data_IF_151887587429
#
_entry.id   IF_151887587429
#
_cell.length_a   1.000
_cell.length_b   1.000
_cell.length_c   1.000
_cell.angle_alpha   90.00
_cell.angle_beta   90.00
_cell.angle_gamma   90.00
#
_symmetry.space_group_name_H-M   'P 1'
#
loop_
_entity.id
_entity.type
_entity.pdbx_description
1 polymer ?
#
# COMPACT_ATOMS: atom_id res chain seq x y z
N UNK A 1 36.08 -8.80 -56.46
CA UNK A 1 35.84 -7.89 -55.78
C UNK A 1 34.72 -7.24 -55.52
N UNK A 2 33.97 -7.97 -54.21
CA UNK A 2 32.63 -7.85 -54.41
C UNK A 2 31.76 -7.47 -52.93
N UNK A 3 31.00 -6.37 -52.94
CA UNK A 3 30.39 -5.21 -51.97
C UNK A 3 29.90 -6.35 -51.11
N UNK A 4 29.65 -6.28 -49.69
CA UNK A 4 28.92 -7.21 -48.93
C UNK A 4 27.60 -6.03 -48.66
N UNK A 5 26.76 -7.32 -48.70
CA UNK A 5 25.22 -6.97 -47.95
C UNK A 5 24.34 -6.18 -47.07
N UNK A 6 24.42 -5.22 -46.87
CA UNK A 6 23.53 -4.73 -45.39
C UNK A 6 22.16 -6.45 -45.29
N UNK A 7 23.03 -6.98 -43.73
CA UNK A 7 21.51 -7.33 -43.08
C UNK A 7 20.94 -6.37 -42.77
N UNK A 8 19.52 -6.24 -42.59
CA UNK A 8 18.92 -5.68 -41.53
C UNK A 8 18.84 -6.38 -40.22
N UNK A 9 18.74 -6.31 -39.47
CA UNK A 9 18.27 -6.51 -38.21
C UNK A 9 17.45 -5.87 -38.10
N UNK A 10 15.65 -6.94 -37.93
CA UNK A 10 14.82 -6.59 -37.93
C UNK A 10 14.88 -6.67 -36.03
N UNK A 11 14.65 -5.93 -35.45
CA UNK A 11 14.74 -5.44 -33.96
C UNK A 11 13.24 -6.06 -33.84
N UNK A 12 13.33 -7.62 -33.22
CA UNK A 12 12.25 -7.74 -32.92
C UNK A 12 12.05 -7.88 -31.46
N UNK A 13 10.88 -7.13 -30.77
CA UNK A 13 10.64 -6.71 -29.37
C UNK A 13 10.46 -7.96 -28.71
N UNK A 14 11.12 -8.09 -27.45
CA UNK A 14 10.85 -8.99 -26.94
C UNK A 14 9.57 -9.70 -26.07
N UNK A 15 9.14 -10.42 -25.80
CA UNK A 15 7.33 -11.25 -25.69
C UNK A 15 7.47 -10.54 -24.41
N UNK A 16 6.58 -9.87 -24.53
CA UNK A 16 5.66 -9.46 -23.12
C UNK A 16 5.84 -10.91 -22.22
N UNK A 17 6.24 -10.66 -20.95
CA UNK A 17 5.68 -11.27 -19.13
C UNK A 17 3.93 -11.72 -18.90
N UNK A 18 3.87 -12.11 -20.41
CA UNK A 18 2.35 -13.10 -19.79
C UNK A 18 2.19 -13.81 -18.71
N UNK A 19 1.61 -12.90 -17.59
CA UNK A 19 0.96 -13.71 -16.85
C UNK A 19 1.56 -15.19 -16.14
N UNK A 20 2.67 -15.56 -15.51
CA UNK A 20 2.82 -16.39 -15.08
C UNK A 20 2.71 -17.20 -14.11
N UNK A 21 1.34 -17.45 -14.38
CA UNK A 21 0.36 -18.32 -13.37
C UNK A 21 -0.97 -17.65 -12.60
N UNK A 22 -1.59 -16.73 -13.22
CA UNK A 22 -3.11 -16.63 -12.79
C UNK A 22 -4.10 -17.95 -13.43
N UNK A 23 -4.67 -18.61 -13.22
CA UNK A 23 -5.70 -19.14 -13.45
C UNK A 23 -6.92 -18.12 -13.17
N UNK A 24 -8.12 -18.47 -13.84
CA UNK A 24 -8.58 -16.89 -14.18
C UNK A 24 -9.70 -16.44 -12.69
N UNK A 25 -9.04 -15.61 -12.53
CA UNK A 25 -8.93 -15.13 -10.92
C UNK A 25 -8.89 -13.65 -10.71
N UNK A 26 -9.67 -13.43 -9.78
CA UNK A 26 -9.43 -11.70 -9.14
C UNK A 26 -8.17 -11.14 -8.92
N UNK A 27 -7.05 -10.28 -8.77
CA UNK A 27 -5.42 -10.26 -8.00
C UNK A 27 -5.74 -9.45 -6.92
N UNK A 28 -5.70 -10.00 -5.26
CA UNK A 28 -5.62 -9.06 -4.16
C UNK A 28 -4.41 -9.00 -4.04
N UNK A 29 -4.03 -7.21 -3.66
CA UNK A 29 -3.41 -6.96 -3.30
C UNK A 29 -3.24 -6.05 -1.74
N UNK A 30 -2.42 -6.66 -0.85
CA UNK A 30 -2.51 -6.09 0.26
C UNK A 30 -1.31 -5.26 0.68
N UNK A 31 -1.63 -3.88 1.47
CA UNK A 31 -0.34 -3.27 2.05
C UNK A 31 -0.43 -3.86 3.27
N UNK A 32 0.85 -3.73 3.96
CA UNK A 32 1.46 -4.58 5.05
C UNK A 32 2.30 -3.38 5.07
N UNK A 33 3.09 -3.50 7.30
CA UNK A 33 3.66 -2.72 7.34
C UNK A 33 4.71 -3.30 8.37
N UNK A 34 4.65 -4.58 8.28
CA UNK A 34 5.25 -5.79 9.15
C UNK A 34 5.86 -6.54 8.45
N UNK A 35 6.51 -7.60 9.34
CA UNK A 35 6.62 -9.21 8.68
C UNK A 35 5.09 -10.35 8.73
N UNK A 36 4.76 -9.80 9.98
CA UNK A 36 3.60 -10.66 10.82
C UNK A 36 2.70 -10.21 9.49
N UNK A 37 2.48 -9.29 9.56
CA UNK A 37 0.90 -8.48 8.18
C UNK A 37 1.45 -8.90 6.99
N UNK A 38 2.54 -9.15 6.55
CA UNK A 38 3.03 -9.70 4.94
C UNK A 38 2.53 -11.39 5.13
N UNK A 39 3.16 -12.35 6.26
CA UNK A 39 2.85 -13.73 6.59
C UNK A 39 1.57 -14.00 6.23
N UNK A 40 0.76 -12.74 6.89
CA UNK A 40 -0.76 -13.04 7.25
C UNK A 40 -1.29 -12.88 6.34
N UNK A 41 -1.34 -11.77 4.97
CA UNK A 41 -1.41 -11.72 4.11
C UNK A 41 -1.16 -12.92 2.93
N UNK A 42 -0.24 -13.38 3.20
CA UNK A 42 -0.01 -14.33 2.12
C UNK A 42 -0.72 -15.34 2.70
N UNK A 43 -0.66 -16.18 4.14
CA UNK A 43 -1.82 -17.21 4.09
C UNK A 43 -2.88 -17.05 3.82
N UNK A 44 -3.34 -15.87 4.27
CA UNK A 44 -4.78 -15.10 3.46
C UNK A 44 -5.36 -15.07 2.06
N UNK A 45 -4.14 -15.47 1.64
CA UNK A 45 -4.51 -15.88 0.20
C UNK A 45 -4.39 -14.26 -0.92
N UNK A 46 -3.86 -13.55 -0.50
CA UNK A 46 -2.92 -12.37 -1.25
C UNK A 46 -2.09 -12.96 -1.97
N UNK A 47 -2.76 -12.50 -3.40
CA UNK A 47 -1.36 -12.57 -4.49
C UNK A 47 -0.50 -11.64 -4.84
N UNK A 48 -0.49 -10.52 -4.02
CA UNK A 48 0.57 -9.58 -4.32
C UNK A 48 0.79 -8.98 -2.45
N UNK A 49 1.48 -8.45 -2.25
CA UNK A 49 2.02 -7.86 -1.32
C UNK A 49 2.45 -5.55 -1.81
N UNK A 50 1.99 -5.01 -1.75
CA UNK A 50 2.61 -3.26 -1.25
C UNK A 50 3.31 -3.49 -0.03
N UNK A 51 4.55 -3.37 0.21
CA UNK A 51 5.50 -3.28 1.55
C UNK A 51 5.51 -1.56 1.73
N UNK A 52 4.99 -1.14 2.78
CA UNK A 52 4.98 0.41 3.07
C UNK A 52 5.34 0.23 4.70
N UNK A 53 5.77 1.58 5.34
CA UNK A 53 5.73 2.31 6.26
C UNK A 53 4.65 3.18 6.23
N UNK A 54 4.54 3.54 7.64
CA UNK A 54 3.56 5.00 7.63
C UNK A 54 2.27 5.16 7.27
N UNK A 55 1.56 3.90 7.84
CA UNK A 55 0.17 3.33 6.79
C UNK A 55 -0.41 4.47 7.31
N UNK A 56 -0.59 4.98 8.64
CA UNK A 56 -1.75 6.11 9.34
C UNK A 56 -1.30 7.30 8.30
N UNK A 57 -0.10 7.80 7.38
CA UNK A 57 -0.01 8.75 6.27
C UNK A 57 -0.40 8.35 5.13
N UNK A 58 -0.80 7.27 4.88
CA UNK A 58 -1.12 6.53 3.67
C UNK A 58 -0.45 6.17 2.61
N UNK A 59 1.17 5.73 3.38
CA UNK A 59 2.07 4.89 3.22
C UNK A 59 3.30 5.41 2.83
N UNK A 60 4.52 5.23 3.09
CA UNK A 60 5.92 6.22 3.23
C UNK A 60 6.80 4.95 2.88
N UNK A 61 7.98 5.18 1.80
CA UNK A 61 9.22 4.12 1.75
C UNK A 61 9.47 3.38 2.78
N UNK A 62 9.22 2.21 3.02
CA UNK A 62 9.85 1.17 4.19
C UNK A 62 11.13 1.24 4.81
N UNK A 63 11.05 0.44 5.41
CA UNK A 63 13.02 0.34 5.66
C UNK A 63 13.29 -0.98 5.25
N UNK A 64 14.79 -1.00 4.58
CA UNK A 64 15.22 -1.74 4.23
C UNK A 64 15.30 -2.98 4.58
N UNK A 65 15.21 -3.10 6.03
CA UNK A 65 15.73 -4.11 6.93
C UNK A 65 14.35 -4.58 6.99
N UNK A 66 13.31 -4.40 6.81
CA UNK A 66 11.68 -4.74 6.69
C UNK A 66 11.82 -5.47 5.80
N UNK A 67 11.99 -4.86 4.37
CA UNK A 67 12.15 -5.67 3.17
C UNK A 67 12.74 -6.89 2.91
N UNK A 68 14.36 -6.59 3.28
CA UNK A 68 14.43 -7.81 3.40
C UNK A 68 14.40 -9.44 3.77
N UNK A 69 13.59 -8.76 5.62
CA UNK A 69 12.90 -9.90 6.63
C UNK A 69 11.55 -10.91 5.89
N UNK A 70 10.94 -9.60 5.16
CA UNK A 70 9.65 -10.14 4.41
C UNK A 70 9.86 -10.81 3.29
N UNK A 71 10.69 -10.71 2.41
CA UNK A 71 11.51 -11.33 1.41
C UNK A 71 12.01 -12.50 1.61
N UNK A 72 12.40 -12.84 2.70
CA UNK A 72 12.50 -14.37 3.78
C UNK A 72 11.62 -14.88 4.14
N UNK A 73 10.32 -14.78 4.53
CA UNK A 73 9.32 -14.74 5.31
C UNK A 73 7.97 -15.15 3.91
N UNK A 74 7.95 -14.45 2.99
CA UNK A 74 6.71 -14.95 2.23
C UNK A 74 7.42 -14.93 0.53
N UNK A 75 6.55 -15.76 -0.57
CA UNK A 75 6.62 -15.92 -1.82
C UNK A 75 6.45 -15.45 -2.67
N UNK A 76 5.48 -14.85 -2.56
CA UNK A 76 4.06 -13.70 -3.27
C UNK A 76 5.43 -12.41 -3.69
N UNK A 77 4.68 -11.83 -5.14
CA UNK A 77 5.37 -10.83 -5.26
C UNK A 77 5.34 -9.34 -3.98
N UNK A 78 6.72 -9.03 -3.89
CA UNK A 78 6.45 -7.88 -3.00
C UNK A 78 6.97 -6.32 -3.80
N UNK A 79 6.05 -5.41 -3.83
CA UNK A 79 5.57 -4.20 -4.07
C UNK A 79 6.26 -3.56 -3.24
N UNK A 80 7.74 -2.47 -3.66
CA UNK A 80 7.86 -1.68 -2.49
C UNK A 80 7.15 -0.29 -2.53
N UNK A 81 6.76 0.39 -1.79
CA UNK A 81 6.47 1.73 -1.66
C UNK A 81 7.68 2.80 -1.90
N UNK A 82 7.64 3.74 -2.48
CA UNK A 82 8.87 4.92 -2.62
C UNK A 82 8.13 6.07 -2.70
N UNK A 83 7.68 6.73 -1.53
CA UNK A 83 7.35 7.96 -1.11
C UNK A 83 7.92 8.27 0.31
N UNK A 84 8.81 9.45 -0.24
CA UNK A 84 9.75 10.04 1.28
C UNK A 84 9.19 10.71 2.68
N UNK A 85 7.62 10.96 2.15
CA UNK A 85 6.94 11.20 3.45
C UNK A 85 5.54 11.43 3.26
N UNK A 86 4.42 11.84 4.19
CA UNK A 86 3.11 12.39 3.81
C UNK A 86 2.68 13.53 3.07
N UNK A 87 1.58 13.84 2.64
CA UNK A 87 1.01 15.12 2.46
C UNK A 87 1.18 14.71 0.94
N UNK A 88 1.44 16.18 0.39
CA UNK A 88 1.67 16.48 -1.41
C UNK A 88 2.65 15.15 -2.33
N UNK A 89 2.27 15.10 -3.32
CA UNK A 89 3.18 14.72 -4.20
C UNK A 89 3.98 15.28 -5.19
N UNK A 90 4.26 16.74 -4.60
CA UNK A 90 5.14 17.95 -5.37
C UNK A 90 6.14 17.63 -4.30
N UNK A 91 7.33 16.90 -5.46
CA UNK A 91 8.40 16.82 -4.73
C UNK A 91 9.59 17.83 -4.92
N UNK A 92 10.40 17.91 -4.10
CA UNK A 92 12.07 19.00 -4.06
C UNK A 92 12.78 17.96 -5.01
N UNK A 93 14.37 18.20 -5.30
CA UNK A 93 14.99 18.19 -5.97
C UNK A 93 15.99 16.87 -4.99
N UNK A 94 15.39 17.44 -3.84
CA UNK A 94 16.20 16.85 -2.41
C UNK A 94 15.35 15.09 -2.12
N UNK A 95 14.03 15.41 -2.32
CA UNK A 95 13.54 14.22 -2.39
C UNK A 95 13.14 13.82 -3.26
N UNK A 96 13.52 14.04 -4.59
CA UNK A 96 13.80 13.17 -5.74
C UNK A 96 14.92 12.66 -5.91
N UNK A 97 15.74 12.58 -5.16
CA UNK A 97 17.51 12.33 -5.13
C UNK A 97 16.90 11.28 -3.81
N UNK A 98 15.79 11.45 -2.83
CA UNK A 98 15.84 10.35 -1.97
C UNK A 98 15.19 9.35 -2.37
N UNK A 99 14.13 9.25 -3.13
CA UNK A 99 13.51 8.59 -3.78
C UNK A 99 14.41 7.41 -4.99
N UNK A 100 15.21 8.59 -5.78
CA UNK A 100 16.25 7.36 -6.43
C UNK A 100 16.71 6.51 -5.68
N UNK A 101 17.44 7.28 -4.68
CA UNK A 101 18.47 5.81 -3.86
C UNK A 101 17.66 4.87 -3.06
N UNK A 102 16.44 5.24 -2.68
CA UNK A 102 15.87 4.23 -2.41
C UNK A 102 14.91 2.97 -3.31
N UNK A 103 14.73 3.31 -4.54
CA UNK A 103 14.87 2.64 -5.80
C UNK A 103 15.65 1.92 -6.03
N UNK A 104 16.94 2.21 -5.82
CA UNK A 104 18.48 1.25 -5.98
C UNK A 104 18.56 0.19 -5.17
N UNK A 105 17.96 0.52 -3.85
CA UNK A 105 18.10 -0.22 -2.22
C UNK A 105 17.01 -1.22 -2.46
N UNK A 106 15.83 -0.66 -3.12
CA UNK A 106 14.58 -1.82 -2.83
C UNK A 106 14.95 -2.84 -3.87
N UNK A 107 15.37 -2.36 -5.37
CA UNK A 107 15.90 -3.54 -6.00
C UNK A 107 16.80 -4.34 -5.88
N UNK A 108 18.12 -3.91 -5.40
CA UNK A 108 19.02 -4.19 -4.36
C UNK A 108 19.01 -5.82 -3.64
N UNK A 109 17.28 -5.26 -2.56
CA UNK A 109 17.55 -6.13 -1.73
C UNK A 109 15.83 -6.77 -1.92
N UNK A 110 15.47 -7.20 -3.31
CA UNK A 110 14.91 -7.94 -4.34
C UNK A 110 12.68 -7.36 -4.13
N UNK A 111 12.83 -6.58 -4.41
CA UNK A 111 11.91 -5.84 -4.75
C UNK A 111 11.35 -6.70 -5.79
N UNK A 112 10.26 -6.89 -5.75
CA UNK A 112 9.73 -7.41 -7.56
C UNK A 112 9.06 -6.59 -8.31
N UNK A 113 7.93 -5.06 -7.70
CA UNK A 113 8.11 -4.20 -8.22
C UNK A 113 8.12 -2.98 -7.36
N UNK A 114 7.67 -1.17 -7.97
CA UNK A 114 7.85 -0.40 -7.23
C UNK A 114 6.20 0.47 -7.45
N UNK A 115 5.98 1.54 -6.56
CA UNK A 115 5.02 2.09 -6.31
C UNK A 115 5.21 3.49 -5.81
N UNK A 116 5.20 4.28 -7.03
CA UNK A 116 4.88 5.75 -6.59
C UNK A 116 4.45 7.24 -7.01
N UNK A 117 4.24 7.94 -7.07
CA UNK A 117 3.31 8.82 -7.92
C UNK A 117 4.39 10.12 -7.65
N UNK A 118 4.11 11.48 -8.68
CA UNK A 118 4.58 12.44 -8.71
C UNK A 118 3.64 13.61 -9.26
N UNK A 119 3.06 14.30 -9.01
CA UNK A 119 2.01 15.32 -9.49
C UNK A 119 3.21 17.04 -9.59
N UNK A 120 2.55 17.91 -10.36
CA UNK A 120 3.13 19.12 -10.78
C UNK A 120 2.06 20.01 -9.52
N UNK A 121 2.35 21.48 -9.33
CA UNK A 121 1.32 22.17 -8.96
C UNK A 121 0.30 22.10 -8.91
N UNK A 122 -0.67 21.96 -10.62
CA UNK A 122 -1.26 21.93 -11.51
C UNK A 122 -2.39 21.05 -11.15
N UNK A 123 -1.76 20.15 -10.26
CA UNK A 123 -2.26 18.42 -10.38
C UNK A 123 -2.38 17.94 -11.80
N UNK A 124 -1.22 17.86 -12.34
CA UNK A 124 -1.06 17.29 -13.56
C UNK A 124 0.02 16.15 -13.20
N UNK A 125 0.02 14.82 -13.79
CA UNK A 125 0.91 13.76 -13.13
C UNK A 125 2.20 14.75 -13.94
N UNK A 126 3.65 14.67 -13.21
CA UNK A 126 4.70 14.74 -13.34
C UNK A 126 5.50 14.24 -14.46
N UNK A 127 4.95 14.31 -15.72
CA UNK A 127 5.82 13.59 -17.17
C UNK A 127 7.41 13.40 -17.00
N UNK A 128 7.84 14.41 -16.55
CA UNK A 128 9.55 14.93 -16.37
C UNK A 128 10.16 13.60 -15.76
N UNK A 129 9.86 13.76 -13.92
CA UNK A 129 10.30 13.00 -12.96
C UNK A 129 10.00 11.82 -13.32
N UNK A 130 8.28 11.25 -13.83
CA UNK A 130 7.94 10.25 -13.51
C UNK A 130 8.98 9.42 -14.29
N UNK A 131 8.85 9.85 -15.71
CA UNK A 131 10.01 9.52 -17.00
C UNK A 131 11.55 9.12 -16.31
N UNK A 132 12.50 10.24 -15.38
CA UNK A 132 13.07 9.49 -14.64
C UNK A 132 12.89 8.50 -13.68
N UNK A 133 12.37 8.86 -12.79
CA UNK A 133 12.16 7.41 -12.05
C UNK A 133 11.73 6.17 -12.41
N UNK A 134 10.83 6.04 -13.82
CA UNK A 134 10.50 4.83 -14.66
C UNK A 134 11.86 4.23 -14.65
N UNK A 135 12.64 5.07 -15.33
CA UNK A 135 14.28 4.65 -16.19
C UNK A 135 14.91 3.95 -14.73
N UNK A 136 15.16 4.62 -13.93
CA UNK A 136 15.37 4.14 -12.68
C UNK A 136 15.13 2.67 -12.03
N UNK A 137 13.80 2.89 -12.62
CA UNK A 137 12.78 1.49 -11.83
C UNK A 137 12.69 -0.26 -12.75
N UNK A 138 13.08 0.37 -14.31
CA UNK A 138 13.93 -0.62 -14.69
C UNK A 138 14.77 -1.81 -14.36
N UNK A 139 14.30 -3.52 -14.64
CA UNK A 139 13.24 -3.64 -15.59
C UNK A 139 11.53 -3.98 -13.86
N UNK A 140 11.65 -3.66 -13.32
CA UNK A 140 10.73 -3.85 -12.64
C UNK A 140 9.30 -3.38 -12.76
N UNK A 141 8.27 -4.11 -12.82
CA UNK A 141 6.48 -3.00 -13.26
C UNK A 141 6.71 -2.05 -12.27
N UNK A 142 6.45 -1.26 -12.33
CA UNK A 142 6.01 0.14 -11.95
C UNK A 142 4.11 0.00 -11.95
N UNK A 143 3.31 0.35 -10.28
CA UNK A 143 2.44 0.85 -10.16
C UNK A 143 2.27 2.60 -9.73
N UNK A 144 1.89 3.41 -10.51
CA UNK A 144 1.19 4.99 -10.28
C UNK A 144 0.62 4.84 -8.80
N UNK A 145 0.84 4.97 -8.02
CA UNK A 145 -0.15 5.47 -6.74
C UNK A 145 -1.83 6.25 -6.81
N UNK A 146 -1.89 6.11 -5.77
CA UNK A 146 -2.82 7.38 -5.51
C UNK A 146 -3.06 8.60 -5.45
N UNK A 147 -1.75 9.44 -5.69
CA UNK A 147 -1.35 10.49 -6.21
C UNK A 147 -2.34 10.81 -7.71
N UNK A 148 -2.87 9.26 -8.38
CA UNK A 148 -3.95 9.65 -9.24
C UNK A 148 -4.98 10.28 -8.83
N UNK A 149 -5.41 10.07 -7.89
CA UNK A 149 -6.92 10.76 -6.82
C UNK A 149 -6.59 11.96 -6.65
N UNK A 150 -5.49 12.36 -6.68
CA UNK A 150 -5.70 13.87 -6.74
C UNK A 150 -5.66 14.92 -7.92
N UNK A 151 -5.41 14.16 -8.82
CA UNK A 151 -5.23 14.78 -10.10
C UNK A 151 -6.64 15.82 -10.93
N UNK A 152 -6.32 17.04 -11.62
CA UNK A 152 -7.17 17.59 -12.12
C UNK A 152 -7.94 17.00 -12.81
N UNK A 153 -7.36 16.28 -14.14
CA UNK A 153 -8.23 15.52 -15.20
C UNK A 153 -7.75 14.04 -14.98
N UNK A 154 -8.50 12.89 -14.48
CA UNK A 154 -7.97 11.69 -14.23
C UNK A 154 -8.54 11.07 -15.80
N UNK A 155 -8.77 11.38 -16.51
CA UNK A 155 -9.24 10.77 -18.28
C UNK A 155 -7.42 11.12 -18.76
N UNK A 156 -7.13 12.41 -18.75
CA UNK A 156 -5.78 13.00 -19.42
C UNK A 156 -4.67 12.10 -18.37
N UNK A 157 -5.05 12.33 -16.99
CA UNK A 157 -3.87 11.50 -16.83
C UNK A 157 -3.45 10.22 -16.91
N UNK A 158 -4.65 9.26 -17.26
CA UNK A 158 -4.42 8.00 -17.35
C UNK A 158 -3.97 7.64 -19.05
N UNK A 159 -4.05 8.68 -19.87
CA UNK A 159 -3.39 8.50 -21.22
C UNK A 159 -2.26 8.85 -20.46
N UNK A 160 -1.36 9.35 -19.83
CA UNK A 160 -0.58 10.00 -19.25
C UNK A 160 0.45 8.83 -19.42
N UNK A 161 -0.36 8.66 -17.87
CA UNK A 161 0.21 6.87 -17.60
C UNK A 161 0.39 6.04 -18.31
N UNK A 162 -0.35 5.60 -19.25
CA UNK A 162 0.03 4.68 -20.21
C UNK A 162 0.66 5.30 -21.11
N UNK A 163 1.27 6.26 -21.84
CA UNK A 163 2.20 6.72 -22.55
C UNK A 163 3.67 6.67 -22.12
N UNK A 164 3.89 6.88 -20.81
CA UNK A 164 4.81 6.88 -19.53
C UNK A 164 5.31 5.49 -19.53
N UNK A 165 3.98 4.30 -19.56
CA UNK A 165 4.02 2.50 -19.44
C UNK A 165 4.69 2.21 -18.32
N UNK A 166 3.45 2.97 -17.00
CA UNK A 166 3.38 2.51 -15.74
C UNK A 166 2.45 0.66 -16.32
N UNK A 167 2.30 -0.23 -15.17
CA UNK A 167 1.45 -1.43 -15.63
C UNK A 167 0.09 -0.92 -15.04
N UNK A 168 0.36 -0.45 -13.67
CA UNK A 168 -0.64 -0.16 -13.09
C UNK A 168 -1.13 0.96 -12.34
N UNK A 169 -2.23 1.40 -12.63
CA UNK A 169 -2.57 2.85 -11.52
C UNK A 169 -3.49 2.20 -10.45
N UNK A 170 -3.43 2.42 -9.17
CA UNK A 170 -3.94 2.43 -7.99
C UNK A 170 -5.28 3.96 -7.63
N UNK A 171 -6.27 3.86 -7.60
CA UNK A 171 -6.79 4.63 -7.89
C UNK A 171 -8.20 4.35 -6.61
N UNK A 172 -8.79 5.28 -5.76
CA UNK A 172 -10.33 5.29 -5.25
C UNK A 172 -11.84 5.87 -6.25
N UNK A 173 -11.08 6.22 -7.67
CA UNK A 173 -11.97 7.08 -8.89
C UNK A 173 -12.02 8.38 -7.80
N UNK A 174 -10.64 9.03 -7.58
CA UNK A 174 -11.16 10.54 -7.18
C UNK A 174 -12.05 10.81 -5.83
N UNK A 175 -12.25 10.27 -5.28
CA UNK A 175 -13.23 10.13 -4.10
C UNK A 175 -12.86 9.70 -3.11
N UNK A 176 -13.22 9.27 -1.88
CA UNK A 176 -13.14 9.63 -0.24
C UNK A 176 -12.70 7.72 -0.68
N UNK A 177 -13.28 6.97 -1.26
CA UNK A 177 -13.57 5.76 -1.22
C UNK A 177 -14.09 5.18 -2.93
N UNK A 178 -13.18 3.78 -2.99
CA UNK A 178 -13.20 3.29 -4.24
C UNK A 178 -15.06 2.78 -4.54
N UNK A 179 -15.60 2.78 -3.71
CA UNK A 179 -17.38 2.65 -3.63
C UNK A 179 -17.95 4.05 -4.00
N UNK A 180 -17.55 4.79 -3.39
CA UNK A 180 -17.66 5.97 -3.91
C UNK A 180 -17.72 6.49 -5.58
N UNK A 181 -16.42 6.49 -6.00
CA UNK A 181 -15.58 6.84 -7.02
C UNK A 181 -15.65 5.31 -7.96
N UNK A 182 -16.12 4.62 -7.58
CA UNK A 182 -17.12 3.21 -8.51
C UNK A 182 -17.27 3.82 -10.24
N UNK A 183 -18.21 4.60 -9.91
CA UNK A 183 -18.56 5.19 -11.50
C UNK A 183 -17.11 5.87 -12.19
N UNK A 184 -16.38 6.00 -11.46
CA UNK A 184 -15.03 7.00 -12.28
C UNK A 184 -14.16 5.81 -12.79
N UNK A 185 -14.22 4.56 -11.84
CA UNK A 185 -13.06 3.37 -11.95
C UNK A 185 -13.50 2.92 -13.30
N UNK A 186 -14.96 2.35 -13.01
CA UNK A 186 -15.63 2.08 -14.52
C UNK A 186 -15.40 2.48 -15.75
N UNK A 187 -15.32 3.94 -15.81
CA UNK A 187 -14.50 4.44 -17.11
C UNK A 187 -13.28 4.37 -17.15
N UNK A 188 -12.78 4.67 -16.25
CA UNK A 188 -11.31 4.75 -16.31
C UNK A 188 -10.51 2.87 -16.80
N UNK A 189 -11.53 2.40 -16.41
CA UNK A 189 -11.17 0.81 -17.10
C UNK A 189 -11.40 0.41 -18.35
N UNK A 190 -12.68 1.20 -18.48
CA UNK A 190 -13.28 0.82 -19.99
C UNK A 190 -12.24 2.33 -21.16
N UNK A 191 -12.13 3.06 -20.46
CA UNK A 191 -10.84 3.53 -21.31
C UNK A 191 -9.41 3.08 -21.19
N UNK A 192 -9.12 2.74 -20.66
CA UNK A 192 -7.64 1.75 -20.63
C UNK A 192 -7.33 0.76 -21.37
N UNK A 193 -8.61 0.25 -21.48
CA UNK A 193 -8.76 -1.09 -22.90
C UNK A 193 -7.63 -2.32 -22.29
N UNK A 194 -7.18 -2.36 -21.13
CA UNK A 194 -6.83 -3.61 -20.98
C UNK A 194 -4.63 -2.78 -20.74
N UNK A 195 -4.39 -1.72 -21.43
CA UNK A 195 -3.30 -0.97 -21.67
C UNK A 195 -2.02 -0.42 -20.67
N UNK A 196 -3.55 -0.64 -19.28
CA UNK A 196 -2.94 -0.29 -18.13
C UNK A 196 -3.76 -0.95 -16.89
N UNK A 197 -3.43 -1.33 -16.21
CA UNK A 197 -4.22 -2.04 -15.14
C UNK A 197 -4.81 -1.02 -14.10
N UNK A 198 -6.37 -0.75 -14.14
CA UNK A 198 -6.94 0.21 -13.29
C UNK A 198 -7.62 -0.95 -12.05
N UNK A 199 -6.40 -0.49 -10.74
CA UNK A 199 -6.29 -1.43 -9.44
C UNK A 199 -7.52 -0.32 -8.34
N UNK A 200 -8.83 -0.69 -8.33
CA UNK A 200 -9.34 0.14 -7.34
C UNK A 200 -8.66 0.06 -5.61
N UNK A 201 -8.47 0.75 -4.98
CA UNK A 201 -8.35 1.26 -3.51
C UNK A 201 -8.84 2.35 -2.84
N UNK A 202 -8.80 1.58 -1.59
CA UNK A 202 -9.56 2.75 -0.95
C UNK A 202 -10.55 2.62 -0.32
N UNK A 203 -10.83 1.57 1.24
CA UNK A 203 -11.71 1.44 1.91
C UNK A 203 -12.66 0.47 1.42
N UNK A 204 -11.17 -0.28 0.91
CA UNK A 204 -11.90 -2.14 0.31
C UNK A 204 -12.37 -2.90 1.35
N UNK A 205 -13.59 -3.40 1.59
CA UNK A 205 -13.58 -4.48 2.83
C UNK A 205 -14.75 -5.59 2.32
N UNK A 206 -14.59 -6.89 2.69
CA UNK A 206 -15.63 -7.70 2.66
C UNK A 206 -16.77 -7.45 2.32
N UNK A 207 -17.48 -6.16 3.05
CA UNK A 207 -19.15 -5.73 2.84
C UNK A 207 -18.99 -5.28 1.82
N UNK A 208 -18.08 -4.70 1.35
CA UNK A 208 -18.26 -3.92 -0.36
C UNK A 208 -17.65 -4.38 -1.29
N UNK A 209 -16.89 -5.00 -1.43
CA UNK A 209 -15.67 -5.70 -2.74
C UNK A 209 -16.54 -6.29 -4.01
N UNK A 210 -17.66 -7.30 -3.42
CA UNK A 210 -18.28 -7.49 -4.79
C UNK A 210 -18.93 -6.58 -5.32
N UNK A 211 -19.85 -5.25 -4.71
CA UNK A 211 -20.79 -4.45 -5.49
C UNK A 211 -19.29 -3.17 -6.30
N UNK A 212 -18.20 -3.64 -5.79
CA UNK A 212 -16.79 -3.17 -6.10
C UNK A 212 -16.17 -3.96 -7.49
N UNK A 213 -16.09 -4.85 -7.41
CA UNK A 213 -15.87 -5.88 -8.70
C UNK A 213 -16.63 -6.12 -9.85
N UNK A 214 -18.21 -6.11 -9.40
CA UNK A 214 -18.79 -6.08 -10.31
C UNK A 214 -19.37 -4.93 -11.06
N UNK A 215 -19.21 -3.73 -10.46
CA UNK A 215 -19.15 -2.67 -11.11
C UNK A 215 -18.37 -2.09 -11.57
N UNK A 216 -17.24 -2.48 -11.51
CA UNK A 216 -15.98 -2.12 -12.03
C UNK A 216 -15.25 -2.49 -13.15
N UNK A 217 -15.82 -3.94 -13.70
CA UNK A 217 -14.90 -5.10 -14.31
C UNK A 217 -13.35 -4.90 -14.48
N UNK A 218 -13.06 -4.60 -13.33
CA UNK A 218 -11.67 -4.51 -13.16
C UNK A 218 -10.70 -6.29 -12.79
N UNK A 219 -9.50 -6.42 -13.02
CA UNK A 219 -9.34 -7.87 -12.90
C UNK A 219 -8.03 -8.01 -11.33
N UNK A 220 -7.41 -6.59 -10.77
CA UNK A 220 -6.87 -6.70 -9.28
C UNK A 220 -7.68 -5.63 -8.62
N UNK A 221 -7.41 -5.59 -7.53
CA UNK A 221 -7.89 -4.94 -6.17
C UNK A 221 -6.99 -4.63 -5.31
N UNK A 222 -6.90 -3.29 -4.15
CA UNK A 222 -5.81 -3.12 -3.62
C UNK A 222 -6.95 -2.66 -2.23
N UNK A 223 -6.55 -3.70 -0.76
CA UNK A 223 -7.05 -3.19 0.47
C UNK A 223 -6.06 -3.20 1.39
N UNK A 224 -6.59 -3.25 2.84
CA UNK A 224 -5.39 -3.04 3.83
C UNK A 224 -5.85 -4.65 4.76
N UNK A 225 -7.05 -4.79 4.90
CA UNK A 225 -7.42 -5.99 5.87
C UNK A 225 -7.10 -6.14 6.85
N UNK A 226 -6.89 -5.21 7.63
CA UNK A 226 -6.26 -4.85 9.03
C UNK A 226 -7.37 -5.31 10.13
N UNK A 227 -7.03 -5.40 11.36
CA UNK A 227 -7.63 -5.88 12.45
C UNK A 227 -6.57 -4.98 13.74
N UNK A 228 -7.59 -4.34 14.62
CA UNK A 228 -7.13 -3.78 15.84
C UNK A 228 -6.61 -4.55 16.99
N UNK A 229 -5.34 -4.85 17.21
CA UNK A 229 -5.16 -5.98 18.53
C UNK A 229 -4.56 -5.01 19.43
N UNK A 230 -4.80 -5.43 21.22
CA UNK A 230 -4.08 -4.87 22.13
C UNK A 230 -2.82 -5.59 22.30
N UNK A 231 -1.86 -4.51 22.45
CA UNK A 231 -0.56 -4.65 22.63
C UNK A 231 -0.36 -5.44 24.18
N UNK A 232 0.42 -6.52 23.73
CA UNK A 232 0.92 -7.39 25.04
C UNK A 232 1.39 -6.80 26.30
N UNK A 233 1.77 -5.44 26.53
CA UNK A 233 2.28 -4.68 27.19
C UNK A 233 1.23 -4.58 29.01
N UNK A 234 1.63 -5.65 29.86
CA UNK A 234 1.19 -5.68 31.36
C UNK A 234 0.95 -4.92 32.51
N UNK A 235 2.15 -3.69 32.15
CA UNK A 235 2.40 -2.74 33.27
C UNK A 235 1.35 -1.69 32.76
N UNK A 236 0.04 -0.94 33.67
CA UNK A 236 -0.40 0.08 33.77
C UNK A 236 -0.13 1.27 35.00
N UNK A 237 0.00 2.51 34.43
CA UNK A 237 0.07 3.53 35.07
C UNK A 237 -1.02 3.63 35.87
N UNK A 238 -1.73 3.55 37.20
CA UNK A 238 -2.93 3.74 37.27
C UNK A 238 -2.84 5.62 37.77
N UNK A 239 -3.30 6.82 37.12
CA UNK A 239 -3.34 7.38 37.59
C UNK A 239 -4.81 8.03 38.33
N UNK A 240 -4.47 7.36 40.32
CA UNK A 240 -5.27 7.66 41.07
C UNK A 240 -5.10 9.61 40.88
N UNK A 241 -6.43 10.15 40.31
CA UNK A 241 -6.68 11.17 39.79
C UNK A 241 -7.02 12.32 41.27
N UNK A 242 -5.61 12.63 41.57
CA UNK A 242 -5.87 13.16 43.03
C UNK A 242 -6.28 14.65 42.69
N UNK A 243 -7.27 15.08 42.33
CA UNK A 243 -8.34 15.73 42.67
C UNK A 243 -8.74 16.28 43.76
N UNK A 244 -8.33 17.00 44.76
CA UNK A 244 -8.74 17.82 45.97
C UNK A 244 -8.99 16.90 47.06
N UNK A 245 -8.25 16.54 48.32
CA UNK A 245 -8.21 16.19 49.46
C UNK A 245 -6.64 16.00 49.67
N UNK A 246 -6.11 16.99 51.00
CA UNK A 246 -4.98 16.30 51.75
C UNK A 246 -5.04 15.15 52.58
N UNK A 247 -5.18 14.38 51.91
CA UNK A 247 -4.68 12.81 52.90
C UNK A 247 -3.21 12.30 52.13
N UNK A 248 -2.63 12.05 53.51
CA UNK A 248 -1.42 11.12 52.92
C UNK A 248 -2.09 10.01 52.98
N UNK A 249 -1.82 8.84 52.21
CA UNK A 249 -1.74 7.74 52.10
C UNK A 249 -0.94 6.95 51.45
N UNK A 250 -0.34 6.45 52.35
CA UNK A 250 0.78 5.11 51.95
C UNK A 250 0.35 4.20 50.60
N UNK A 251 1.12 4.48 49.89
CA UNK A 251 1.04 2.63 48.85
C UNK A 251 1.15 1.57 49.50
N UNK A 252 -0.32 0.71 49.51
CA UNK A 252 -0.01 -0.65 50.32
C UNK A 252 -0.18 -1.44 48.65
N UNK A 253 0.10 -2.74 48.66
CA UNK A 253 0.08 -3.43 47.69
C UNK A 253 -1.02 -3.80 48.10
N UNK A 254 -2.23 -4.49 47.57
CA UNK A 254 -3.53 -5.24 47.66
C UNK A 254 -3.32 -6.59 48.11
N UNK A 255 -3.82 -7.05 49.42
CA UNK A 255 -3.51 -8.78 49.84
C UNK A 255 -4.12 -9.59 48.97
N UNK A 256 -5.24 -9.13 47.80
CA UNK A 256 -6.44 -10.08 47.36
C UNK A 256 -5.55 -10.30 46.33
N UNK A 257 -5.00 -11.06 45.66
CA UNK A 257 -5.07 -11.79 43.86
C UNK A 257 -6.16 -12.11 43.25
N UNK A 258 -7.26 -10.98 43.12
CA UNK A 258 -8.03 -11.32 42.30
C UNK A 258 -7.76 -10.50 41.16
N UNK A 259 -7.17 -10.82 39.61
CA UNK A 259 -7.38 -10.09 38.85
C UNK A 259 -8.62 -9.70 38.15
N UNK A 260 -9.24 -8.31 38.45
CA UNK A 260 -10.34 -7.68 37.95
C UNK A 260 -9.91 -7.33 36.36
N UNK A 261 -10.60 -7.78 35.61
CA UNK A 261 -10.11 -7.48 34.20
C UNK A 261 -10.35 -6.28 33.60
N UNK A 262 -9.18 -5.20 33.85
CA UNK A 262 -9.30 -3.73 33.60
C UNK A 262 -8.26 -3.92 32.27
N UNK A 263 -8.35 -3.47 31.01
CA UNK A 263 -7.71 -3.76 30.09
C UNK A 263 -6.51 -2.84 30.44
N UNK A 264 -4.95 -3.45 30.08
CA UNK A 264 -4.01 -3.23 29.97
C UNK A 264 -3.95 -1.68 28.97
N UNK A 265 -4.24 -0.54 29.93
CA UNK A 265 -4.05 0.98 29.11
C UNK A 265 -2.70 1.37 29.79
N UNK A 266 -2.15 1.23 29.07
CA UNK A 266 -0.44 1.98 29.32
C UNK A 266 -0.31 2.88 30.18
N UNK A 267 1.03 3.86 30.26
CA UNK A 267 1.09 5.22 30.96
C UNK A 267 0.19 6.05 30.02
N UNK A 268 -1.05 6.63 30.26
CA UNK A 268 -1.87 7.43 29.13
C UNK A 268 -1.66 8.86 29.51
N UNK A 269 -0.77 9.18 29.96
CA UNK A 269 0.23 10.83 30.35
C UNK A 269 1.13 10.78 29.60
N UNK A 270 1.41 10.03 28.60
CA UNK A 270 2.87 10.54 27.33
C UNK A 270 1.68 9.77 25.91
N UNK A 271 1.73 10.48 24.95
CA UNK A 271 1.82 10.49 23.69
C UNK A 271 3.35 10.77 23.21
N UNK A 272 3.38 9.56 22.27
CA UNK A 272 4.69 9.68 21.31
C UNK A 272 4.58 10.53 19.63
N UNK A 273 2.99 10.58 19.48
CA UNK A 273 3.31 11.22 18.19
C UNK A 273 2.53 12.49 18.04
N UNK A 274 2.64 13.36 17.51
CA UNK A 274 2.42 14.60 17.12
C UNK A 274 0.67 15.28 17.66
N UNK A 275 -0.13 14.18 17.59
CA UNK A 275 -1.73 14.02 17.86
C UNK A 275 -2.01 13.40 18.96
N UNK A 276 -2.88 13.63 19.66
CA UNK A 276 -3.33 13.12 20.82
C UNK A 276 -4.32 11.56 20.60
N UNK A 277 -4.37 11.20 18.81
CA UNK A 277 -5.56 10.54 17.93
C UNK A 277 -5.23 9.12 17.92
N UNK A 278 -4.06 8.53 18.48
CA UNK A 278 -4.25 7.39 18.56
C UNK A 278 -3.56 6.47 19.77
N UNK A 279 -4.11 5.43 20.06
CA UNK A 279 -4.35 5.08 21.26
C UNK A 279 -2.82 3.98 20.92
N UNK A 280 -1.61 4.52 22.13
CA UNK A 280 -0.72 3.83 22.15
C UNK A 280 -0.33 2.82 22.57
N UNK A 281 -1.32 1.70 23.15
CA UNK A 281 -1.19 0.33 23.28
C UNK A 281 -2.08 -0.50 22.01
N UNK A 282 -2.68 -0.10 20.88
CA UNK A 282 -3.06 -0.99 19.97
C UNK A 282 -2.50 -0.65 18.81
N UNK A 283 -2.31 -2.12 18.18
CA UNK A 283 -1.39 -2.28 17.09
C UNK A 283 -2.67 -2.83 16.31
N UNK A 284 -2.23 -2.24 14.61
CA UNK A 284 -2.54 -3.18 13.66
C UNK A 284 -2.22 -4.09 12.28
N UNK A 285 -2.65 -4.96 12.48
CA UNK A 285 -1.94 -5.98 11.68
C UNK A 285 -3.12 -6.89 10.48
N UNK A 286 -2.64 -6.93 9.39
CA UNK A 286 -3.39 -7.97 8.66
C UNK A 286 -3.77 -8.85 8.94
N UNK A 287 -5.43 -8.86 8.86
CA UNK A 287 -5.63 -10.27 9.52
C UNK A 287 -6.00 -11.06 8.26
N UNK A 288 -5.38 -12.43 8.82
CA UNK A 288 -5.38 -13.86 8.39
C UNK A 288 -7.17 -14.00 7.59
N UNK A 289 -7.94 -14.13 8.72
CA UNK A 289 -9.52 -14.32 8.30
C UNK A 289 -10.28 -13.62 7.71
N UNK A 290 -9.30 -11.99 7.68
CA UNK A 290 -10.34 -11.29 6.65
C UNK A 290 -10.05 -11.28 5.02
N UNK A 291 -8.56 -11.37 5.45
CA UNK A 291 -7.99 -11.66 3.80
C UNK A 291 -8.20 -13.10 3.14
N UNK A 292 -9.00 -14.05 3.95
CA UNK A 292 -9.31 -15.53 3.11
C UNK A 292 -10.83 -14.66 2.72
N UNK A 293 -11.22 -14.16 3.94
CA UNK A 293 -13.19 -13.62 3.31
C UNK A 293 -12.84 -13.11 1.82
N UNK A 294 -11.97 -12.09 1.74
CA UNK A 294 -11.73 -11.06 0.77
C UNK A 294 -11.92 -11.93 -0.42
N UNK A 295 -10.90 -13.16 -0.57
CA UNK A 295 -10.51 -13.81 -1.63
C UNK A 295 -11.48 -14.81 -1.86
N UNK A 296 -12.75 -15.20 -0.67
CA UNK A 296 -13.57 -16.57 -1.10
C UNK A 296 -14.43 -15.57 -1.61
N UNK A 297 -14.70 -14.14 -1.36
CA UNK A 297 -15.86 -13.18 -1.92
C UNK A 297 -15.11 -12.61 -3.64
N UNK A 298 -14.12 -12.48 -3.84
CA UNK A 298 -13.30 -12.54 -5.37
C UNK A 298 -13.64 -13.51 -6.24
N UNK A 299 -13.44 -15.25 -5.22
CA UNK A 299 -13.78 -16.52 -5.88
C UNK A 299 -15.25 -16.59 -6.45
N UNK A 300 -16.16 -16.27 -5.62
CA UNK A 300 -17.27 -16.27 -6.05
C UNK A 300 -17.88 -15.13 -7.02
N UNK A 301 -17.58 -14.49 -7.50
CA UNK A 301 -17.81 -13.64 -8.54
C UNK A 301 -18.01 -14.39 -9.94
N UNK A 302 -16.31 -14.84 -10.10
CA UNK A 302 -16.22 -15.81 -11.30
C UNK A 302 -16.88 -16.98 -11.38
#
# INVERSE_FOLDING_TARGET
>A
MTLPRHVTRSQQRPPRAASAGMEDGFLMEVCVDSVESAVNAERGGAGRIELCAGLVEGGTTPSMGLLQVVKQCVRVPVFVMIRPRGGDFLYSDREVEVMKADIRLAKLHGADGLVFGALTEDGRIDTELCTALLAACRPLPVTFHRAFDMVHDPQVALETLISLGFERVLTSGCDSSALEGLSLIKKLAEQAKGRIVVVPGGGITERNLQRILEGSTVSEFHCSARSARDSGMKFSVCIQRCLSSGLKLQAQPDPWGIPSATAALGNPNVAMGASFSAPEYSIKVADVAKVRTLNAIAKNIL
#
